data_IF_831454940581
#
_entry.id   IF_831454940581
#
_cell.length_a   1.000
_cell.length_b   1.000
_cell.length_c   1.000
_cell.angle_alpha   90.00
_cell.angle_beta   90.00
_cell.angle_gamma   90.00
#
_symmetry.space_group_name_H-M   'P 1'
#
loop_
_entity.id
_entity.type
_entity.pdbx_description
1 polymer ?
#
# COMPACT_ATOMS: atom_id res chain seq x y z
N UNK A 1 -5.15 -6.07 -45.22
CA UNK A 1 -3.91 -5.61 -44.17
C UNK A 1 -5.02 -4.47 -42.69
N UNK A 2 -4.83 -4.90 -41.65
CA UNK A 2 -5.42 -4.43 -40.83
C UNK A 2 -4.41 -3.31 -40.26
N UNK A 3 -5.42 -2.28 -40.52
CA UNK A 3 -4.21 -0.27 -39.67
C UNK A 3 -4.39 -1.01 -37.96
N UNK A 4 -3.29 -0.85 -37.38
CA UNK A 4 -2.90 -0.76 -36.31
C UNK A 4 -3.27 0.85 -36.02
N UNK A 5 -4.46 1.16 -35.63
CA UNK A 5 -4.23 2.85 -34.94
C UNK A 5 -3.31 2.72 -33.67
N UNK A 6 -2.16 2.64 -33.86
CA UNK A 6 -1.53 3.36 -32.71
C UNK A 6 -2.12 4.94 -32.09
N UNK A 7 -3.03 5.06 -31.53
CA UNK A 7 -3.37 5.77 -30.69
C UNK A 7 -2.40 6.02 -29.93
N UNK A 8 -1.69 7.54 -30.30
CA UNK A 8 -0.37 7.96 -29.95
C UNK A 8 -0.33 8.28 -28.83
N UNK A 9 -0.55 8.05 -27.32
CA UNK A 9 -0.10 8.25 -26.05
C UNK A 9 0.14 9.56 -25.91
N UNK A 10 -0.33 10.73 -25.52
CA UNK A 10 0.29 11.90 -25.42
C UNK A 10 1.25 11.78 -23.98
N UNK A 11 2.88 12.10 -24.80
CA UNK A 11 3.56 12.48 -23.24
C UNK A 11 3.06 13.38 -22.34
N UNK A 12 4.08 13.00 -21.35
CA UNK A 12 3.50 14.14 -19.96
C UNK A 12 4.22 15.43 -20.11
N UNK A 13 5.00 15.59 -20.97
CA UNK A 13 5.48 17.47 -21.21
C UNK A 13 4.43 17.71 -22.08
N UNK A 14 3.81 16.82 -22.98
CA UNK A 14 2.32 17.28 -23.98
C UNK A 14 1.08 17.41 -23.24
N UNK A 15 1.26 16.45 -21.77
CA UNK A 15 -0.21 17.31 -21.15
C UNK A 15 -0.06 18.63 -20.15
N UNK A 16 1.40 18.55 -19.56
CA UNK A 16 1.56 19.51 -18.73
C UNK A 16 1.74 20.86 -19.20
N UNK A 17 1.75 20.84 -21.00
CA UNK A 17 1.81 22.11 -21.76
C UNK A 17 0.14 22.64 -22.49
N UNK A 18 -0.53 21.97 -22.41
CA UNK A 18 -2.08 21.82 -23.14
C UNK A 18 -2.67 23.01 -22.57
N UNK A 19 -2.80 24.19 -22.96
CA UNK A 19 -3.48 25.13 -22.97
C UNK A 19 -4.97 24.69 -22.22
N UNK A 20 -5.49 24.38 -23.31
CA UNK A 20 -6.69 23.31 -23.21
C UNK A 20 -7.26 23.10 -21.87
N UNK A 21 -6.68 21.67 -21.87
CA UNK A 21 -6.49 21.17 -20.80
C UNK A 21 -6.59 22.04 -18.92
N UNK A 22 -5.85 22.56 -18.96
CA UNK A 22 -5.30 23.78 -17.97
C UNK A 22 -6.28 24.66 -18.26
N UNK A 23 -7.37 25.17 -19.29
CA UNK A 23 -8.00 26.29 -19.02
C UNK A 23 -8.69 26.45 -17.72
N UNK A 24 -9.08 27.93 -17.18
CA UNK A 24 -9.49 28.40 -16.20
C UNK A 24 -8.75 28.02 -15.09
N UNK A 25 -7.55 27.32 -15.11
CA UNK A 25 -6.48 26.95 -14.04
C UNK A 25 -5.15 28.26 -13.69
N UNK A 26 -5.23 28.71 -12.47
CA UNK A 26 -4.19 29.67 -12.35
C UNK A 26 -2.73 28.74 -11.90
N UNK A 27 -1.60 28.65 -12.55
CA UNK A 27 -0.35 27.56 -12.07
C UNK A 27 0.32 29.03 -10.91
N UNK A 28 0.37 28.17 -9.97
CA UNK A 28 1.11 28.37 -8.65
C UNK A 28 2.22 28.62 -8.24
N UNK A 29 3.21 29.23 -8.35
CA UNK A 29 5.00 29.27 -7.98
C UNK A 29 5.14 28.30 -6.87
N UNK A 30 6.14 27.59 -6.42
CA UNK A 30 6.69 27.48 -4.89
C UNK A 30 7.08 29.20 -4.31
N UNK A 31 6.42 28.84 -3.16
CA UNK A 31 7.16 30.03 -2.49
C UNK A 31 8.07 30.10 -1.72
N UNK A 32 9.34 29.68 -2.46
CA UNK A 32 10.69 30.20 -1.75
C UNK A 32 10.98 31.22 -1.41
N UNK A 33 11.84 31.38 0.13
CA UNK A 33 12.32 32.61 0.48
C UNK A 33 13.12 33.13 -0.66
N UNK A 34 13.74 34.33 -0.60
CA UNK A 34 14.60 34.95 -1.12
C UNK A 34 15.82 34.47 -1.63
N UNK A 35 16.58 33.56 -0.37
CA UNK A 35 17.79 32.84 -0.34
C UNK A 35 17.09 31.54 0.28
N UNK A 36 16.98 30.25 -0.71
CA UNK A 36 16.81 29.14 0.20
C UNK A 36 18.09 28.44 0.05
N UNK A 37 17.91 27.63 1.36
CA UNK A 37 18.88 27.07 1.98
C UNK A 37 19.40 26.08 1.44
N UNK A 38 18.28 25.02 0.53
CA UNK A 38 18.49 23.72 0.02
C UNK A 38 17.38 23.83 -0.93
N UNK A 39 17.61 24.67 -1.92
CA UNK A 39 17.04 24.76 -3.41
C UNK A 39 17.65 23.42 -4.20
N UNK A 40 16.12 22.89 -4.84
CA UNK A 40 16.09 21.72 -5.85
C UNK A 40 16.23 22.39 -7.02
N UNK A 41 17.51 22.00 -7.69
CA UNK A 41 17.53 22.51 -9.32
C UNK A 41 16.21 21.83 -10.24
N UNK A 42 14.93 21.93 -10.13
CA UNK A 42 14.30 21.10 -10.92
C UNK A 42 14.21 21.20 -11.93
N UNK A 43 13.21 19.96 -12.73
CA UNK A 43 13.61 20.21 -13.89
C UNK A 43 11.85 20.95 -14.36
N UNK A 44 12.06 22.26 -16.02
CA UNK A 44 10.66 22.75 -15.99
C UNK A 44 9.41 22.10 -16.34
N UNK A 45 9.16 20.64 -16.56
CA UNK A 45 8.18 19.91 -15.80
C UNK A 45 7.84 19.50 -15.15
N UNK A 46 8.64 19.22 -14.12
CA UNK A 46 8.60 19.23 -12.53
C UNK A 46 8.07 20.58 -12.23
N UNK A 47 8.94 21.04 -12.37
CA UNK A 47 8.52 22.49 -11.82
C UNK A 47 6.80 23.31 -11.99
N UNK A 48 6.54 23.08 -13.60
CA UNK A 48 5.22 22.99 -14.32
C UNK A 48 4.33 21.97 -13.67
N UNK A 49 4.66 21.24 -13.47
CA UNK A 49 3.34 19.96 -12.98
C UNK A 49 3.08 20.61 -11.11
N UNK A 50 4.30 21.01 -10.70
CA UNK A 50 4.10 21.35 -9.13
C UNK A 50 3.17 22.41 -8.98
N UNK A 51 3.35 23.45 -10.28
CA UNK A 51 2.60 25.06 -10.15
C UNK A 51 1.25 24.59 -10.66
N UNK A 52 0.72 23.78 -10.73
CA UNK A 52 -0.30 23.36 -11.56
C UNK A 52 -1.26 22.87 -10.14
N UNK A 53 -0.76 21.96 -9.61
CA UNK A 53 -1.43 21.28 -8.43
C UNK A 53 -1.56 21.96 -7.55
N UNK A 54 -0.38 23.32 -7.04
CA UNK A 54 -0.46 24.13 -5.86
C UNK A 54 -1.99 24.84 -6.69
N UNK A 55 -1.97 25.22 -7.92
CA UNK A 55 -3.68 25.77 -9.04
C UNK A 55 -4.77 24.60 -8.26
N UNK A 56 -4.56 23.67 -8.71
CA UNK A 56 -5.66 23.05 -8.05
C UNK A 56 -6.25 22.72 -6.49
N UNK A 57 -5.18 22.78 -5.86
CA UNK A 57 -5.49 23.10 -4.59
C UNK A 57 -6.18 24.23 -3.94
N UNK A 58 -5.51 25.57 -4.61
CA UNK A 58 -6.37 26.75 -4.66
C UNK A 58 -7.49 26.73 -5.32
N UNK A 59 -7.96 25.70 -5.93
CA UNK A 59 -8.94 25.79 -6.08
C UNK A 59 -10.58 24.83 -5.64
N UNK A 60 -10.07 24.07 -4.97
CA UNK A 60 -10.34 23.28 -4.69
C UNK A 60 -10.85 21.96 -5.54
N UNK A 61 -10.40 22.12 -6.55
CA UNK A 61 -10.93 21.52 -8.61
C UNK A 61 -10.73 19.89 -7.22
N UNK A 62 -11.68 19.04 -7.75
CA UNK A 62 -11.95 17.23 -7.98
C UNK A 62 -12.17 17.02 -9.14
N UNK A 63 -11.23 16.39 -10.05
CA UNK A 63 -11.65 16.27 -11.45
C UNK A 63 -10.59 15.24 -11.85
N UNK A 64 -10.72 14.54 -13.37
CA UNK A 64 -10.31 14.09 -13.91
C UNK A 64 -8.63 14.37 -14.37
N UNK A 65 -8.44 15.74 -14.79
CA UNK A 65 -7.28 16.07 -14.84
C UNK A 65 -6.76 16.24 -13.94
N UNK A 66 -7.12 16.34 -12.64
CA UNK A 66 -6.26 16.25 -11.42
C UNK A 66 -5.55 15.02 -10.87
N UNK A 67 -6.54 13.60 -11.62
CA UNK A 67 -6.09 12.59 -11.57
C UNK A 67 -4.68 12.18 -12.55
N UNK A 68 -4.75 12.90 -13.66
CA UNK A 68 -3.63 13.06 -14.48
C UNK A 68 -2.30 13.34 -14.23
N UNK A 69 -2.83 15.05 -13.45
CA UNK A 69 -1.58 15.92 -12.91
C UNK A 69 -0.72 14.77 -11.86
N UNK A 70 -1.30 14.33 -10.67
CA UNK A 70 -0.88 13.43 -9.85
C UNK A 70 -0.80 11.87 -10.23
N UNK A 71 -0.66 11.22 -11.10
CA UNK A 71 -0.18 10.44 -11.56
C UNK A 71 1.54 10.77 -12.57
N UNK A 72 1.35 12.12 -13.22
CA UNK A 72 2.64 12.73 -13.62
C UNK A 72 3.55 13.06 -12.19
N UNK A 73 3.17 13.66 -11.41
CA UNK A 73 4.21 14.19 -10.01
C UNK A 73 4.35 12.91 -9.52
N UNK A 74 3.19 12.12 -9.41
CA UNK A 74 3.96 10.86 -8.82
C UNK A 74 5.25 10.11 -9.48
N UNK A 75 4.84 9.95 -10.67
CA UNK A 75 6.04 9.46 -11.71
C UNK A 75 7.52 10.37 -11.48
N UNK A 76 7.65 11.37 -11.10
CA UNK A 76 8.58 12.25 -10.87
C UNK A 76 9.06 11.93 -9.12
N UNK A 77 8.33 12.05 -8.36
CA UNK A 77 8.41 11.81 -7.02
C UNK A 77 7.22 11.08 -6.34
N UNK A 78 7.16 9.68 -6.06
CA UNK A 78 6.50 8.47 -5.82
C UNK A 78 6.40 8.59 -4.23
N UNK A 79 7.49 9.37 -3.66
CA UNK A 79 7.27 10.13 -1.94
C UNK A 79 5.91 10.49 -1.52
N UNK A 80 5.88 12.24 -2.75
CA UNK A 80 5.36 13.10 -2.14
C UNK A 80 4.05 13.16 -1.62
N UNK A 81 4.45 12.65 -0.03
CA UNK A 81 2.70 12.56 0.67
C UNK A 81 1.25 13.49 0.45
N UNK A 82 1.64 14.66 -0.03
CA UNK A 82 0.47 15.43 0.03
C UNK A 82 -0.31 14.88 -1.23
N UNK A 83 0.16 14.83 -2.41
CA UNK A 83 -0.02 14.21 -3.93
C UNK A 83 -0.60 12.75 -3.78
N UNK A 84 -0.37 11.95 -2.92
CA UNK A 84 -1.33 10.60 -2.56
C UNK A 84 -2.35 11.17 -1.82
N UNK A 85 -2.46 12.05 -1.04
CA UNK A 85 -3.54 12.35 -0.45
C UNK A 85 -4.81 13.19 -0.88
N UNK A 86 -4.03 14.18 -1.62
CA UNK A 86 -5.00 14.74 -2.93
C UNK A 86 -5.26 13.59 -3.87
N UNK A 87 -4.62 12.94 -4.47
CA UNK A 87 -5.07 11.69 -5.24
C UNK A 87 -6.67 10.93 -4.94
N UNK A 88 -5.98 10.36 -3.54
CA UNK A 88 -7.05 9.72 -2.81
C UNK A 88 -8.34 10.56 -2.35
N UNK A 89 -8.42 12.11 -2.17
CA UNK A 89 -9.71 12.80 -1.93
C UNK A 89 -10.33 12.92 -3.42
N UNK A 90 -9.50 13.28 -4.78
CA UNK A 90 -10.36 13.09 -6.16
C UNK A 90 -11.15 11.41 -6.68
N UNK A 91 -10.64 10.50 -6.01
CA UNK A 91 -10.64 8.91 -6.31
C UNK A 91 -11.76 8.66 -5.58
N UNK A 92 -12.17 9.30 -4.13
CA UNK A 92 -13.16 9.21 -3.06
C UNK A 92 -14.26 9.81 -3.66
N UNK A 93 -13.69 11.10 -3.84
CA UNK A 93 -15.05 11.70 -4.55
C UNK A 93 -15.53 11.43 -5.62
N UNK A 94 -14.81 10.99 -6.40
CA UNK A 94 -15.67 9.83 -7.66
C UNK A 94 -16.52 8.68 -7.28
N UNK A 95 -16.07 7.78 -6.55
CA UNK A 95 -16.66 6.97 -5.92
C UNK A 95 -17.62 6.90 -5.12
N UNK A 96 -17.92 8.16 -4.79
CA UNK A 96 -18.93 8.77 -3.65
C UNK A 96 -20.31 9.08 -4.59
N UNK A 97 -19.67 10.23 -6.03
CA UNK A 97 -20.51 10.60 -6.89
C UNK A 97 -21.40 9.46 -7.73
N UNK A 98 -20.45 8.42 -8.30
CA UNK A 98 -21.08 7.34 -9.24
C UNK A 98 -20.06 5.95 -8.79
N UNK A 99 -20.36 5.42 -7.71
CA UNK A 99 -19.91 3.88 -7.17
C UNK A 99 -19.89 3.19 -8.46
N UNK A 100 -20.32 3.01 -9.63
CA UNK A 100 -20.49 2.23 -10.53
C UNK A 100 -19.45 2.57 -11.87
N UNK A 101 -18.70 3.44 -11.70
CA UNK A 101 -17.55 3.42 -12.60
C UNK A 101 -16.29 3.20 -11.77
N UNK A 102 -16.38 2.68 -11.01
CA UNK A 102 -15.08 1.69 -10.73
C UNK A 102 -13.99 2.34 -10.17
N UNK A 103 -13.55 3.56 -9.53
CA UNK A 103 -12.80 4.25 -9.41
C UNK A 103 -11.33 3.69 -8.92
N UNK A 104 -12.19 3.35 -7.58
CA UNK A 104 -11.15 2.75 -6.37
C UNK A 104 -10.61 1.44 -7.07
N UNK A 105 -11.53 0.54 -8.17
CA UNK A 105 -10.86 -0.51 -8.37
C UNK A 105 -9.66 -0.72 -9.22
N UNK A 106 -10.08 0.69 -10.36
CA UNK A 106 -9.14 1.02 -11.45
C UNK A 106 -7.76 1.30 -10.69
N UNK A 107 -7.90 1.72 -9.28
CA UNK A 107 -6.67 2.49 -8.86
C UNK A 107 -6.10 1.15 -8.34
N UNK A 108 -6.52 0.28 -7.15
CA UNK A 108 -6.35 -0.86 -6.70
C UNK A 108 -5.64 -1.61 -7.84
N UNK A 109 -6.01 -1.98 -9.03
CA UNK A 109 -5.53 -2.88 -9.93
C UNK A 109 -4.28 -2.06 -10.59
N UNK A 110 -3.86 -0.65 -10.65
CA UNK A 110 -2.47 -0.07 -10.96
C UNK A 110 -1.66 -0.21 -9.89
N UNK A 111 -2.11 0.21 -8.48
CA UNK A 111 -1.33 -0.16 -7.13
C UNK A 111 -0.81 -1.88 -7.28
N UNK A 112 -1.88 -2.52 -7.97
CA UNK A 112 -1.55 -4.07 -7.90
C UNK A 112 -0.66 -4.28 -8.75
N UNK A 113 -0.83 -3.47 -10.40
CA UNK A 113 0.57 -4.06 -11.16
C UNK A 113 1.66 -3.10 -10.88
N UNK A 114 1.94 -2.42 -10.00
CA UNK A 114 3.29 -1.38 -9.74
C UNK A 114 3.98 -1.45 -8.38
N UNK A 115 3.24 -3.06 -7.84
CA UNK A 115 3.71 -3.24 -6.36
C UNK A 115 4.75 -3.04 -6.37
N UNK A 116 5.75 -3.86 -6.80
CA UNK A 116 7.21 -4.27 -7.09
C UNK A 116 8.47 -2.15 -7.09
N UNK A 117 7.61 -1.69 -7.64
CA UNK A 117 7.95 -0.32 -7.22
C UNK A 117 7.82 0.38 -6.29
N UNK A 118 6.99 -0.03 -5.39
CA UNK A 118 6.10 0.94 -4.35
C UNK A 118 6.42 0.00 -3.48
N UNK A 119 6.72 -1.19 -3.11
CA UNK A 119 6.98 -1.56 -1.76
C UNK A 119 7.40 -1.02 -0.85
N UNK A 120 8.26 -0.32 -0.70
CA UNK A 120 8.58 0.95 0.40
C UNK A 120 8.20 2.14 0.43
N UNK A 121 7.28 2.34 0.33
CA UNK A 121 6.50 3.23 -0.30
C UNK A 121 5.87 3.45 1.12
N UNK A 122 5.84 4.09 2.05
CA UNK A 122 4.64 4.70 3.21
C UNK A 122 3.30 4.46 2.27
N UNK A 123 3.05 6.15 1.56
CA UNK A 123 2.43 6.21 0.94
C UNK A 123 1.73 5.60 0.49
N UNK A 124 1.82 4.76 -0.23
CA UNK A 124 1.22 3.54 -0.92
C UNK A 124 0.40 2.68 -0.22
N UNK A 125 1.08 2.29 1.08
CA UNK A 125 0.69 1.44 1.81
C UNK A 125 -0.61 1.68 2.18
N UNK A 126 -0.75 3.57 3.12
CA UNK A 126 -1.58 4.14 3.10
C UNK A 126 -2.63 4.89 2.23
N UNK A 127 -2.04 5.17 1.14
CA UNK A 127 -3.26 5.21 0.05
C UNK A 127 -4.07 3.80 -0.12
N UNK A 128 -3.66 2.54 -0.13
CA UNK A 128 -4.26 1.52 -0.76
C UNK A 128 -5.28 1.10 0.99
N UNK A 129 -4.58 1.37 1.69
CA UNK A 129 -5.94 1.31 3.02
C UNK A 129 -6.89 1.82 3.20
N UNK A 130 -6.91 3.78 2.75
CA UNK A 130 -7.89 5.15 2.94
C UNK A 130 -8.89 4.19 1.90
N UNK A 131 -8.52 3.60 0.92
CA UNK A 131 -9.13 3.03 -0.56
C UNK A 131 -10.23 2.05 0.10
N UNK A 132 -9.29 0.81 0.86
CA UNK A 132 -10.23 -0.38 1.04
C UNK A 132 -11.11 0.23 2.10
N UNK A 133 -10.80 1.00 3.22
CA UNK A 133 -11.52 1.34 4.40
C UNK A 133 -13.17 2.20 3.54
N UNK A 134 -12.77 2.67 2.28
CA UNK A 134 -13.36 3.31 1.55
C UNK A 134 -15.03 2.34 1.00
N UNK A 135 -14.26 1.55 0.50
CA UNK A 135 -15.04 0.31 -0.18
C UNK A 135 -15.60 -0.51 0.73
N UNK A 136 -14.72 -0.28 2.08
CA UNK A 136 -15.90 -1.61 2.81
C UNK A 136 -15.51 -2.88 2.63
N UNK A 137 -14.61 -3.34 2.06
CA UNK A 137 -14.51 -4.65 1.08
C UNK A 137 -12.95 -5.12 1.00
N UNK A 138 -12.73 -6.41 1.99
CA UNK A 138 -11.50 -6.60 2.00
C UNK A 138 -11.27 -8.02 1.18
N UNK A 139 -11.96 -8.32 -0.21
CA UNK A 139 -11.98 -9.32 -0.45
C UNK A 139 -10.69 -9.22 -1.46
N UNK A 140 -10.11 -9.98 -1.99
CA UNK A 140 -8.41 -9.92 -2.13
C UNK A 140 -7.75 -9.16 -1.84
N UNK A 141 -7.61 -8.98 -0.36
CA UNK A 141 -6.30 -8.51 0.39
C UNK A 141 -5.28 -9.22 0.76
N UNK A 142 -5.54 -10.34 1.37
CA UNK A 142 -4.81 -11.78 2.06
C UNK A 142 -4.14 -11.79 0.70
N UNK A 143 -5.07 -12.17 -0.45
CA UNK A 143 -4.26 -12.84 -1.85
C UNK A 143 -3.16 -11.66 -1.99
N UNK A 144 -3.06 -10.44 -2.53
CA UNK A 144 -2.34 -9.02 -2.44
C UNK A 144 -1.24 -9.11 -1.73
N UNK A 145 -1.43 -9.22 -0.61
CA UNK A 145 -0.38 -8.94 0.50
C UNK A 145 0.36 -10.68 0.17
N UNK A 146 0.01 -11.85 0.20
CA UNK A 146 0.98 -12.98 -0.60
C UNK A 146 1.66 -12.74 -1.66
N UNK A 147 1.20 -12.09 -2.49
CA UNK A 147 2.15 -11.80 -3.88
C UNK A 147 2.80 -10.54 -3.01
N UNK A 148 2.81 -9.74 -2.09
CA UNK A 148 3.51 -8.37 -2.30
C UNK A 148 4.98 -9.13 -0.98
N UNK A 149 4.37 -10.60 -0.52
CA UNK A 149 5.46 -11.11 0.66
C UNK A 149 6.20 -12.29 -0.63
N UNK A 150 6.03 -12.49 -1.88
CA UNK A 150 6.45 -13.34 -2.88
C UNK A 150 7.91 -12.31 -3.14
N UNK A 151 7.54 -11.25 -3.50
CA UNK A 151 8.54 -10.02 -3.43
C UNK A 151 9.23 -9.82 -2.38
N UNK A 152 9.86 -9.51 -1.13
CA UNK A 152 9.86 -9.45 0.14
C UNK A 152 9.05 -9.81 1.02
N UNK A 153 9.69 -11.07 1.18
CA UNK A 153 9.27 -12.09 2.55
C UNK A 153 9.27 -11.06 3.61
N UNK A 154 10.06 -9.85 3.89
CA UNK A 154 10.50 -9.36 5.22
C UNK A 154 9.80 -8.25 4.93
N UNK A 155 9.43 -7.44 4.21
CA UNK A 155 8.64 -5.98 4.14
C UNK A 155 8.13 -5.69 5.18
N UNK A 156 8.30 -5.17 6.06
CA UNK A 156 7.45 -4.20 7.50
C UNK A 156 6.22 -4.03 7.17
N UNK A 157 5.68 -3.07 5.83
CA UNK A 157 4.61 -2.05 5.36
C UNK A 157 3.83 -3.57 5.33
N UNK A 158 4.21 -4.58 4.10
CA UNK A 158 3.55 -5.94 4.04
C UNK A 158 2.58 -6.56 4.89
N UNK A 159 3.67 -6.75 6.22
CA UNK A 159 2.91 -7.43 7.21
C UNK A 159 2.10 -6.76 8.47
N UNK A 160 2.53 -5.00 8.37
CA UNK A 160 2.01 -4.45 9.27
C UNK A 160 0.44 -4.05 8.52
N UNK A 161 0.37 -4.14 6.97
CA UNK A 161 -0.83 -3.80 6.64
C UNK A 161 -1.77 -5.52 6.61
N UNK A 162 -1.00 -6.50 6.41
CA UNK A 162 -1.84 -8.00 6.92
C UNK A 162 -2.10 -7.70 8.09
N UNK A 163 -1.85 -7.38 9.46
CA UNK A 163 -1.89 -7.30 10.65
C UNK A 163 -3.46 -7.01 10.40
N UNK A 164 -3.09 -5.11 9.94
CA UNK A 164 -4.38 -4.08 10.24
C UNK A 164 -5.34 -5.00 9.31
N UNK A 165 -5.51 -5.36 8.24
CA UNK A 165 -6.51 -6.04 7.14
C UNK A 165 -7.54 -6.96 8.45
N UNK A 166 -6.74 -7.79 8.80
CA UNK A 166 -7.06 -9.19 9.86
C UNK A 166 -7.76 -8.77 11.19
N UNK A 167 -7.47 -7.46 11.72
CA UNK A 167 -7.75 -6.80 12.92
C UNK A 167 -9.39 -5.95 12.22
N UNK A 168 -9.12 -5.12 11.41
CA UNK A 168 -10.34 -4.09 10.85
C UNK A 168 -11.53 -4.64 10.41
N UNK A 169 -11.18 -5.74 10.01
CA UNK A 169 -12.63 -6.60 8.98
C UNK A 169 -13.15 -7.77 9.89
N UNK A 170 -12.05 -8.50 10.71
CA UNK A 170 -11.81 -9.50 11.73
C UNK A 170 -13.45 -10.61 11.14
N UNK A 171 -12.90 -11.12 9.67
CA UNK A 171 -13.67 -12.21 9.17
C UNK A 171 -13.04 -13.88 9.68
N UNK A 172 -13.90 -14.70 10.45
CA UNK A 172 -13.61 -15.98 10.19
C UNK A 172 -12.76 -16.71 9.32
N UNK A 173 -13.25 -16.65 8.35
CA UNK A 173 -12.67 -17.20 6.78
C UNK A 173 -11.14 -16.20 6.73
N UNK A 174 -10.95 -14.97 7.09
CA UNK A 174 -9.74 -14.79 6.89
C UNK A 174 -8.58 -14.77 8.02
N UNK A 175 -8.92 -15.25 9.05
CA UNK A 175 -8.18 -16.28 10.33
C UNK A 175 -7.91 -17.57 9.78
N UNK A 176 -8.73 -18.56 8.96
CA UNK A 176 -8.88 -19.87 9.32
C UNK A 176 -7.56 -20.31 7.97
N UNK A 177 -7.12 -19.52 7.26
CA UNK A 177 -5.33 -19.84 7.11
C UNK A 177 -4.05 -19.33 7.32
N UNK A 178 -4.65 -18.30 8.11
CA UNK A 178 -3.23 -18.00 8.83
C UNK A 178 -1.89 -18.35 9.36
N UNK A 179 -2.81 -19.57 9.85
CA UNK A 179 -1.29 -20.53 10.87
C UNK A 179 -0.81 -21.37 10.07
N UNK A 180 -1.83 -21.57 9.04
CA UNK A 180 -1.05 -22.59 7.89
C UNK A 180 0.03 -21.73 6.73
N UNK A 181 -0.36 -20.69 6.67
CA UNK A 181 0.35 -19.56 5.40
C UNK A 181 1.60 -19.51 6.52
N UNK A 182 1.78 -19.19 7.65
CA UNK A 182 2.92 -19.27 8.64
C UNK A 182 3.72 -20.62 8.38
N UNK A 183 2.73 -21.55 8.73
CA UNK A 183 3.81 -22.67 8.88
C UNK A 183 4.12 -23.12 7.72
N UNK A 184 3.69 -22.51 6.47
CA UNK A 184 4.55 -23.01 4.89
C UNK A 184 5.66 -21.97 5.46
N UNK A 185 5.80 -20.48 5.58
CA UNK A 185 6.87 -19.84 5.04
C UNK A 185 7.80 -19.75 6.63
N UNK A 186 7.67 -20.19 7.56
CA UNK A 186 8.20 -20.74 8.94
C UNK A 186 9.36 -22.47 7.96
N UNK A 187 8.88 -22.91 7.42
CA UNK A 187 9.55 -24.16 6.50
C UNK A 187 10.49 -23.72 5.90
N UNK A 188 10.08 -22.71 4.89
CA UNK A 188 10.96 -22.31 3.69
C UNK A 188 12.12 -21.74 4.29
N UNK A 189 11.63 -20.07 5.03
CA UNK A 189 12.91 -20.10 6.01
C UNK A 189 12.50 -19.68 7.34
N UNK A 190 13.29 -20.61 8.28
CA UNK A 190 13.01 -20.98 9.63
C UNK A 190 13.70 -19.55 9.94
N UNK A 191 14.40 -18.60 9.61
CA UNK A 191 15.08 -17.93 10.37
C UNK A 191 13.99 -16.20 9.91
N UNK A 192 12.66 -16.38 8.91
CA UNK A 192 12.15 -15.58 8.50
C UNK A 192 11.84 -15.01 9.95
N UNK A 193 12.24 -13.65 10.89
CA UNK A 193 11.78 -13.42 12.18
C UNK A 193 10.36 -12.72 11.72
N UNK A 194 9.79 -11.88 10.60
CA UNK A 194 8.31 -11.81 10.25
C UNK A 194 7.24 -12.81 10.66
N UNK A 195 7.55 -13.70 9.56
CA UNK A 195 6.59 -14.94 10.02
C UNK A 195 6.45 -15.51 11.49
N UNK A 196 7.59 -15.64 12.39
CA UNK A 196 7.92 -15.58 14.01
C UNK A 196 6.68 -14.60 14.39
N UNK A 197 7.35 -13.45 14.32
CA UNK A 197 6.55 -12.60 14.72
C UNK A 197 4.96 -12.54 14.41
N UNK A 198 4.26 -13.06 13.38
CA UNK A 198 3.22 -12.94 12.52
C UNK A 198 2.53 -14.40 13.49
N UNK A 199 3.29 -14.99 13.82
CA UNK A 199 2.85 -16.62 14.59
C UNK A 199 2.29 -16.32 16.05
N UNK A 200 3.04 -14.99 16.83
CA UNK A 200 3.17 -14.92 17.45
C UNK A 200 1.37 -13.69 17.91
N UNK A 201 1.70 -13.03 17.18
CA UNK A 201 0.63 -11.78 16.49
C UNK A 201 -0.75 -12.85 16.79
N UNK A 202 -0.91 -13.93 16.10
CA UNK A 202 -2.22 -14.48 15.79
C UNK A 202 -2.54 -15.27 16.87
N UNK A 203 -1.33 -15.68 17.73
CA UNK A 203 -1.71 -17.19 18.95
C UNK A 203 -1.89 -16.12 20.37
N UNK A 204 -1.32 -15.22 20.60
CA UNK A 204 -1.06 -14.55 21.56
C UNK A 204 -1.71 -13.01 21.60
N UNK A 205 -1.62 -12.36 20.75
CA UNK A 205 -2.01 -10.90 21.10
C UNK A 205 -3.70 -10.73 19.98
N UNK A 206 -3.78 -12.05 19.37
CA UNK A 206 -5.18 -11.86 18.77
C UNK A 206 -6.31 -12.66 19.16
N UNK A 207 -5.64 -13.91 19.79
CA UNK A 207 -6.63 -14.66 19.88
C UNK A 207 -8.39 -15.11 20.40
N UNK A 208 -8.39 -13.44 21.04
CA UNK A 208 -9.23 -13.37 21.52
C UNK A 208 -10.10 -12.41 20.76
N UNK A 209 -9.82 -12.06 20.03
CA UNK A 209 -11.12 -11.53 18.52
C UNK A 209 -11.03 -12.16 17.46
N UNK A 210 -10.23 -13.35 17.31
CA UNK A 210 -10.40 -14.55 16.30
C UNK A 210 -11.23 -16.03 16.39
N UNK A 211 -10.74 -16.11 17.93
CA UNK A 211 -10.77 -17.74 18.91
C UNK A 211 -11.26 -17.29 20.31
N UNK A 212 -12.15 -16.38 20.40
CA UNK A 212 -12.79 -15.86 22.03
C UNK A 212 -13.19 -17.32 22.85
N UNK A 213 -12.77 -18.22 22.30
CA UNK A 213 -13.47 -19.57 23.64
C UNK A 213 -11.86 -20.46 23.81
N UNK A 214 -11.22 -20.15 22.88
CA UNK A 214 -9.60 -20.91 23.31
C UNK A 214 -8.71 -20.99 24.54
N UNK A 215 -8.35 -21.77 24.74
CA UNK A 215 -7.62 -22.03 26.30
C UNK A 215 -6.00 -21.29 25.74
N UNK A 216 -5.84 -20.33 26.08
CA UNK A 216 -4.72 -19.24 26.28
C UNK A 216 -3.16 -20.36 26.60
N UNK A 217 -3.85 -20.99 27.64
CA UNK A 217 -3.08 -22.39 28.35
C UNK A 217 -2.56 -23.17 27.45
N UNK A 218 -3.92 -23.93 27.08
CA UNK A 218 -3.57 -25.28 26.04
C UNK A 218 -2.38 -24.31 24.61
N UNK A 219 -2.38 -23.24 23.91
CA UNK A 219 -2.22 -22.59 22.57
C UNK A 219 -0.80 -22.53 23.12
N UNK A 220 -0.60 -22.23 24.61
CA UNK A 220 0.84 -22.02 24.91
C UNK A 220 1.93 -23.45 25.22
N UNK A 221 1.25 -24.46 25.64
CA UNK A 221 1.86 -26.19 25.64
C UNK A 221 1.95 -25.98 24.31
N UNK A 222 0.54 -26.05 23.45
CA UNK A 222 1.29 -26.85 21.89
C UNK A 222 2.47 -25.84 20.82
N UNK A 223 2.19 -24.49 21.19
CA UNK A 223 3.48 -23.55 20.51
C UNK A 223 4.67 -23.74 21.41
N UNK A 224 5.06 -24.22 22.37
CA UNK A 224 6.14 -24.54 23.12
C UNK A 224 6.38 -25.84 22.56
N UNK A 225 5.48 -27.10 22.36
CA UNK A 225 6.52 -28.40 21.75
C UNK A 225 6.32 -28.15 20.25
N UNK A 226 5.46 -27.33 19.50
CA UNK A 226 6.28 -26.86 17.90
C UNK A 226 7.41 -26.12 17.90
N UNK A 227 8.06 -25.34 18.82
CA UNK A 227 9.07 -24.44 18.51
C UNK A 227 10.09 -25.31 18.94
N UNK A 228 9.72 -26.53 20.15
CA UNK A 228 11.22 -27.18 20.16
C UNK A 228 11.34 -28.05 18.87
N UNK A 229 10.49 -28.36 18.37
CA UNK A 229 10.77 -29.02 17.05
C UNK A 229 11.17 -28.18 15.47
N UNK A 230 11.15 -26.81 15.62
CA UNK A 230 11.53 -25.78 14.78
C UNK A 230 13.15 -25.56 15.24
N UNK A 231 13.57 -25.25 16.69
CA UNK A 231 14.80 -25.08 17.63
C UNK A 231 15.70 -26.76 17.24
N UNK A 232 14.84 -28.04 16.80
CA UNK A 232 15.93 -28.79 17.01
C UNK A 232 16.46 -28.94 14.99
N UNK A 233 15.79 -28.27 14.29
CA UNK A 233 16.12 -27.94 12.70
C UNK A 233 17.43 -26.88 12.48
N UNK A 234 16.84 -25.62 13.64
CA UNK A 234 18.18 -24.87 13.65
C UNK A 234 18.43 -24.35 14.75
N UNK A 235 19.39 -25.39 15.64
CA UNK A 235 19.65 -24.89 17.22
C UNK A 235 19.82 -23.23 17.26
N UNK A 236 20.64 -22.66 16.12
CA UNK A 236 21.19 -21.33 16.36
C UNK A 236 20.59 -20.11 15.63
N UNK A 237 19.02 -20.86 15.43
CA UNK A 237 18.24 -19.50 15.35
C UNK A 237 17.49 -18.65 15.93
N UNK A 238 18.18 -18.01 16.52
CA UNK A 238 17.36 -16.69 17.37
C UNK A 238 15.78 -16.20 17.11
N UNK A 239 15.51 -16.44 16.14
CA UNK A 239 13.93 -16.10 16.30
C UNK A 239 13.32 -16.97 16.81
N UNK A 240 13.90 -18.66 16.78
CA UNK A 240 12.82 -19.22 17.09
C UNK A 240 13.15 -19.25 18.75
N UNK A 241 14.19 -19.46 19.79
CA UNK A 241 14.69 -18.58 20.79
C UNK A 241 13.79 -17.75 21.48
N UNK A 242 13.31 -16.50 20.53
CA UNK A 242 12.99 -15.53 21.55
C UNK A 242 11.52 -15.86 20.95
N UNK A 243 11.16 -16.67 20.20
CA UNK A 243 9.59 -16.69 19.93
C UNK A 243 9.16 -17.69 21.35
N UNK A 244 10.15 -18.49 21.59
CA UNK A 244 9.90 -19.76 22.73
C UNK A 244 9.75 -18.72 24.03
N UNK A 245 10.63 -17.49 24.40
CA UNK A 245 10.81 -17.11 25.39
C UNK A 245 9.88 -15.91 25.88
N UNK A 246 9.18 -15.87 24.45
CA UNK A 246 7.95 -14.50 24.88
C UNK A 246 6.77 -15.11 24.87
#
# INVERSE_FOLDING_TARGET
MAEYSQDLERTDSQILKDEALWEGLTPIPQADIGHPMVPIAYSTDYRTAMDLFRGLLKANELSERALELTRIILGFNPSHYPVWTYRGQVIIHFHQVDPSKGHIQRELKMLEEKIQLMLKSYQVWQHRRNLIVTLNDPTGELAFVDRALEIDAKNYNTWAYRQWVLCEYNRPEMWAGELFYINKLVTEDIRNNSAWNHRFFIQFETTELHSPKADVKVIAEEEIEWTKTQIYKAPNNLSAWNYLRG
#
